data_IF_693438576088
#
_entry.id   IF_693438576088
#
_cell.length_a   1.000
_cell.length_b   1.000
_cell.length_c   1.000
_cell.angle_alpha   90.00
_cell.angle_beta   90.00
_cell.angle_gamma   90.00
#
_symmetry.space_group_name_H-M   'P 1'
#
loop_
_entity.id
_entity.type
_entity.pdbx_description
1 polymer ?
#
# COMPACT_ATOMS: atom_id res chain seq x y z
N UNK A 1 -0.93 14.22 22.45
CA UNK A 1 -1.32 15.73 22.47
C UNK A 1 -2.44 16.26 21.89
N UNK A 2 -2.45 16.20 20.41
CA UNK A 2 -3.31 16.45 19.39
C UNK A 2 -4.94 16.31 20.32
N UNK A 3 -5.38 15.12 20.93
CA UNK A 3 -6.29 14.51 21.25
C UNK A 3 -7.00 15.76 22.29
N UNK A 4 -5.75 15.88 23.09
CA UNK A 4 -5.98 17.25 24.08
C UNK A 4 -6.31 18.68 24.06
N UNK A 5 -6.02 18.92 22.95
CA UNK A 5 -6.29 19.97 22.36
C UNK A 5 -7.54 20.17 21.72
N UNK A 6 -8.22 19.72 20.96
CA UNK A 6 -9.41 18.58 20.19
C UNK A 6 -10.05 18.79 21.54
N UNK A 7 -10.12 18.05 22.39
CA UNK A 7 -10.86 18.46 23.99
C UNK A 7 -11.47 19.30 24.22
N UNK A 8 -10.28 20.33 24.55
CA UNK A 8 -10.39 22.00 24.71
C UNK A 8 -11.19 22.36 23.55
N UNK A 9 -10.86 22.25 22.53
CA UNK A 9 -11.62 22.71 20.98
C UNK A 9 -13.11 22.82 21.12
N UNK A 10 -13.41 21.66 20.97
CA UNK A 10 -14.94 21.27 21.15
C UNK A 10 -15.73 20.95 22.73
N UNK A 11 -14.69 20.98 23.90
CA UNK A 11 -15.56 21.57 25.25
C UNK A 11 -17.10 22.52 24.77
N UNK A 12 -17.17 23.52 24.47
CA UNK A 12 -17.78 24.46 24.14
C UNK A 12 -18.85 24.00 23.40
N UNK A 13 -18.48 23.40 21.80
CA UNK A 13 -19.21 23.21 21.29
C UNK A 13 -20.08 21.92 21.09
N UNK A 14 -19.01 20.97 21.30
CA UNK A 14 -19.79 19.67 21.44
C UNK A 14 -19.39 18.37 22.85
N UNK A 15 -20.07 18.40 23.69
CA UNK A 15 -19.14 18.05 24.68
C UNK A 15 -19.68 16.56 24.76
N UNK A 16 -19.88 15.77 23.83
CA UNK A 16 -20.08 14.56 23.47
C UNK A 16 -18.70 13.70 22.79
N UNK A 17 -18.48 15.10 21.71
CA UNK A 17 -16.70 14.30 21.24
C UNK A 17 -15.86 14.78 21.81
N UNK A 18 -15.81 16.15 23.14
CA UNK A 18 -14.94 16.38 24.05
C UNK A 18 -14.77 15.46 25.02
N UNK A 19 -15.41 14.93 25.61
CA UNK A 19 -15.68 13.50 26.12
C UNK A 19 -14.99 12.87 25.81
N UNK A 20 -15.30 12.10 24.21
CA UNK A 20 -14.18 10.89 23.61
C UNK A 20 -12.92 11.27 23.21
N UNK A 21 -12.52 12.94 23.50
CA UNK A 21 -11.30 12.51 22.49
C UNK A 21 -10.57 13.20 24.42
N UNK A 22 -11.34 13.02 25.48
CA UNK A 22 -11.26 13.24 26.93
C UNK A 22 -9.93 11.71 26.92
N UNK A 23 -11.00 10.84 26.64
CA UNK A 23 -10.43 9.34 26.93
C UNK A 23 -9.21 9.08 26.10
N UNK A 24 -9.54 9.40 24.53
CA UNK A 24 -8.17 9.36 23.78
C UNK A 24 -6.92 10.20 24.31
N UNK A 25 -7.16 10.90 25.43
CA UNK A 25 -6.20 11.89 25.28
C UNK A 25 -5.25 11.43 26.43
N UNK A 26 -5.32 10.47 26.93
CA UNK A 26 -5.05 9.17 28.31
C UNK A 26 -4.10 10.13 29.41
N UNK A 27 -5.31 10.89 29.90
CA UNK A 27 -4.81 11.98 30.86
C UNK A 27 -3.19 12.55 30.32
N UNK A 28 -3.38 13.14 29.42
CA UNK A 28 -2.08 14.18 29.14
C UNK A 28 -2.32 15.39 29.20
N UNK A 29 -1.11 15.94 30.14
CA UNK A 29 -0.83 17.28 30.74
C UNK A 29 -0.20 18.25 29.87
N UNK A 30 0.58 17.88 29.25
CA UNK A 30 1.99 18.69 27.88
C UNK A 30 2.85 18.88 28.65
N UNK A 31 3.61 18.24 30.13
CA UNK A 31 4.83 18.28 30.64
C UNK A 31 5.86 17.74 29.93
N UNK A 32 6.71 18.67 30.02
CA UNK A 32 8.17 18.09 28.85
C UNK A 32 8.63 16.70 29.31
N UNK A 33 8.60 15.91 29.99
CA UNK A 33 8.88 14.57 30.26
C UNK A 33 7.92 13.74 29.35
N UNK A 34 6.60 14.43 29.50
CA UNK A 34 5.50 13.44 28.66
C UNK A 34 5.68 13.88 26.77
N UNK A 35 6.55 14.79 26.71
CA UNK A 35 6.61 14.69 25.37
C UNK A 35 8.00 14.57 24.79
N UNK A 36 8.82 14.66 26.10
CA UNK A 36 10.32 13.84 25.27
C UNK A 36 9.60 11.85 24.86
N UNK A 37 9.30 11.55 26.48
CA UNK A 37 8.52 10.14 26.28
C UNK A 37 7.93 9.92 25.11
N UNK A 38 6.87 10.66 24.46
CA UNK A 38 6.17 10.54 23.30
C UNK A 38 6.58 10.58 22.17
N UNK A 39 8.21 11.77 22.24
CA UNK A 39 9.15 11.44 20.80
C UNK A 39 9.73 10.18 20.71
N UNK A 40 10.30 9.84 21.83
CA UNK A 40 11.37 8.78 22.13
C UNK A 40 10.25 7.36 21.39
N UNK A 41 8.88 7.52 21.69
CA UNK A 41 8.23 6.48 21.75
C UNK A 41 7.59 6.09 19.97
N UNK A 42 7.69 7.56 19.72
CA UNK A 42 7.26 7.73 18.12
C UNK A 42 8.54 7.61 17.01
N UNK A 43 9.38 7.96 17.15
CA UNK A 43 11.30 7.47 16.67
C UNK A 43 10.98 6.07 16.83
N UNK A 44 11.06 5.18 17.77
CA UNK A 44 10.99 3.75 18.69
C UNK A 44 10.04 3.13 17.50
N UNK A 45 8.99 3.30 17.22
CA UNK A 45 7.94 2.90 16.71
C UNK A 45 8.03 2.97 14.96
N UNK A 46 8.32 4.14 15.04
CA UNK A 46 8.41 4.46 13.11
C UNK A 46 9.73 3.56 12.84
N UNK A 47 10.61 3.03 13.83
CA UNK A 47 11.91 2.34 13.36
C UNK A 47 11.44 0.56 13.19
N UNK A 48 10.59 0.51 14.14
CA UNK A 48 10.02 -1.12 14.05
C UNK A 48 9.10 -1.55 13.25
N UNK A 49 8.34 -0.35 12.90
CA UNK A 49 7.22 -0.73 11.38
C UNK A 49 8.02 -1.49 10.53
N UNK A 50 9.12 -0.88 10.04
CA UNK A 50 9.55 -1.25 8.83
C UNK A 50 9.76 -2.95 9.17
N UNK A 51 10.92 -3.68 9.99
CA UNK A 51 10.67 -4.98 9.80
C UNK A 51 10.00 -5.90 10.40
N UNK A 52 9.30 -5.22 11.01
CA UNK A 52 7.70 -5.69 11.61
C UNK A 52 7.16 -5.69 10.12
N UNK A 53 6.88 -5.04 9.23
CA UNK A 53 6.39 -4.85 7.81
C UNK A 53 7.05 -6.30 7.01
N UNK A 54 8.34 -6.36 7.23
CA UNK A 54 8.99 -7.35 6.63
C UNK A 54 8.95 -8.30 6.67
N UNK A 55 8.92 -8.47 7.91
CA UNK A 55 8.64 -10.33 8.45
C UNK A 55 7.08 -10.83 8.42
N UNK A 56 6.57 -9.77 8.36
CA UNK A 56 5.14 -10.07 8.19
C UNK A 56 5.03 -10.97 6.54
N UNK A 57 5.49 -9.94 5.91
CA UNK A 57 5.51 -10.24 4.24
C UNK A 57 6.25 -11.16 4.23
N UNK A 58 7.18 -11.58 4.88
CA UNK A 58 8.00 -12.84 4.60
C UNK A 58 7.19 -14.14 5.21
N UNK A 59 6.82 -14.27 6.20
CA UNK A 59 6.16 -15.36 6.34
C UNK A 59 4.34 -15.61 5.53
N UNK A 60 3.93 -14.59 4.96
CA UNK A 60 3.06 -14.84 3.83
C UNK A 60 3.53 -15.20 2.70
N UNK A 61 4.73 -15.27 2.35
CA UNK A 61 5.31 -15.58 1.35
C UNK A 61 6.02 -16.96 1.32
N UNK A 62 6.21 -17.49 2.43
CA UNK A 62 6.47 -18.23 3.00
C UNK A 62 5.01 -19.56 3.25
N UNK A 63 4.26 -18.88 3.38
CA UNK A 63 3.16 -19.74 4.16
C UNK A 63 2.63 -20.09 2.23
N UNK A 64 2.88 -19.50 1.04
CA UNK A 64 2.83 -19.50 -0.26
C UNK A 64 3.90 -21.10 -0.44
N UNK A 65 4.87 -20.49 -0.85
CA UNK A 65 6.05 -20.99 -1.19
C UNK A 65 6.33 -22.56 -0.31
N UNK A 66 5.77 -22.87 1.00
CA UNK A 66 5.76 -24.27 1.59
C UNK A 66 4.88 -25.03 0.81
N UNK A 67 3.88 -24.60 0.31
CA UNK A 67 2.96 -25.91 -0.54
C UNK A 67 3.25 -26.63 -1.72
N UNK A 68 4.37 -25.68 -2.21
CA UNK A 68 5.61 -26.48 -3.49
C UNK A 68 4.45 -26.86 -4.52
N UNK A 69 3.93 -25.59 -4.59
CA UNK A 69 3.39 -25.19 -5.97
C UNK A 69 4.17 -24.51 -6.99
N UNK A 70 3.82 -24.93 -8.43
CA UNK A 70 4.38 -24.15 -9.58
C UNK A 70 4.09 -23.06 -9.17
N UNK A 71 4.95 -21.85 -9.46
CA UNK A 71 5.19 -20.69 -9.93
C UNK A 71 5.04 -19.69 -8.15
N UNK A 72 5.33 -20.77 -7.11
CA UNK A 72 5.34 -20.26 -5.79
C UNK A 72 6.69 -20.73 -5.36
N UNK A 73 7.15 -22.22 -5.53
CA UNK A 73 8.12 -22.84 -5.18
C UNK A 73 10.00 -21.91 -5.52
N UNK A 74 9.73 -20.75 -6.01
CA UNK A 74 11.21 -20.01 -6.29
C UNK A 74 11.73 -19.70 -5.50
N UNK A 75 13.21 -19.52 -5.04
CA UNK A 75 13.61 -18.86 -3.68
C UNK A 75 13.70 -17.24 -3.79
N UNK A 76 13.21 -16.75 -5.23
CA UNK A 76 12.58 -15.56 -5.32
C UNK A 76 11.82 -15.03 -4.80
N UNK A 77 10.58 -16.04 -4.53
CA UNK A 77 9.32 -15.04 -4.53
C UNK A 77 8.89 -14.86 -3.17
N UNK A 78 9.99 -14.90 -1.78
CA UNK A 78 10.17 -14.17 -0.85
C UNK A 78 9.88 -12.07 -1.51
N UNK A 79 11.68 -12.06 -2.08
CA UNK A 79 11.63 -10.54 -1.98
C UNK A 79 10.47 -10.27 -3.29
N UNK A 80 10.27 -11.24 -4.66
CA UNK A 80 9.14 -10.56 -5.19
C UNK A 80 7.70 -9.94 -4.54
N UNK A 81 7.42 -10.79 -3.69
CA UNK A 81 5.76 -10.84 -3.23
C UNK A 81 6.45 -9.72 -2.12
N UNK A 82 7.28 -9.49 -1.11
CA UNK A 82 7.40 -8.17 -0.18
C UNK A 82 7.48 -6.97 -1.10
N UNK A 83 8.39 -6.99 -2.38
CA UNK A 83 8.90 -5.68 -2.97
C UNK A 83 6.92 -5.43 -3.74
N UNK A 84 6.03 -6.47 -4.58
CA UNK A 84 4.92 -5.95 -4.82
C UNK A 84 4.34 -5.48 -3.71
N UNK A 85 4.04 -5.79 -2.51
CA UNK A 85 3.64 -5.08 -1.69
C UNK A 85 3.90 -3.70 -1.42
N UNK A 86 5.05 -3.09 -0.99
CA UNK A 86 5.56 -2.03 -1.42
C UNK A 86 5.10 -1.33 -2.04
N UNK A 87 5.23 -1.63 -3.69
CA UNK A 87 4.27 -1.23 -4.76
C UNK A 87 3.05 -0.49 -4.75
N UNK A 88 2.05 -2.08 -4.10
CA UNK A 88 0.67 -1.52 -3.69
C UNK A 88 0.57 -0.32 -2.66
N UNK A 89 1.64 -0.13 -1.46
CA UNK A 89 1.41 0.33 -0.43
C UNK A 89 1.70 1.61 -0.74
N UNK A 90 2.60 1.98 -1.33
CA UNK A 90 2.70 3.28 -1.62
C UNK A 90 1.85 3.90 -2.89
N UNK A 91 1.67 3.15 -3.72
CA UNK A 91 0.17 3.72 -4.64
C UNK A 91 -0.96 3.87 -4.07
N UNK A 92 -1.49 3.00 -2.64
CA UNK A 92 -2.58 3.07 -1.89
C UNK A 92 -2.43 4.20 -1.07
N UNK A 93 -1.34 4.89 -0.76
CA UNK A 93 -0.87 5.70 0.17
C UNK A 93 -0.84 7.04 -0.69
N UNK A 94 0.21 7.23 -1.95
CA UNK A 94 -0.28 8.51 -2.79
C UNK A 94 -1.48 8.62 -3.75
N UNK A 95 -2.56 7.63 -3.22
CA UNK A 95 -4.18 8.13 -3.89
C UNK A 95 -4.63 8.88 -2.81
N UNK A 96 -4.59 7.83 -1.09
CA UNK A 96 -5.29 8.32 0.18
C UNK A 96 -4.76 9.58 0.05
N UNK A 97 -3.45 10.32 0.58
CA UNK A 97 -3.02 11.76 0.70
C UNK A 97 -3.72 12.50 -0.35
N UNK A 98 -3.80 11.99 -1.63
CA UNK A 98 -4.47 13.09 -2.54
C UNK A 98 -5.84 13.61 -2.60
N UNK A 99 -6.17 12.10 -2.09
CA UNK A 99 -8.08 12.54 -1.78
C UNK A 99 -7.89 13.03 -0.35
N UNK A 100 -7.30 13.05 0.67
CA UNK A 100 -7.28 13.71 1.86
C UNK A 100 -7.11 15.27 1.38
N UNK A 101 -5.51 15.49 1.16
CA UNK A 101 -5.31 17.01 0.72
C UNK A 101 -6.49 17.45 -0.13
N UNK A 102 -7.46 16.95 -1.01
CA UNK A 102 -8.55 17.48 -1.57
C UNK A 102 -9.64 18.26 -0.61
N UNK A 103 -9.78 16.90 0.03
CA UNK A 103 -11.16 16.98 0.58
C UNK A 103 -11.26 17.91 2.14
N UNK A 104 -10.00 17.78 2.31
CA UNK A 104 -9.81 18.63 3.76
C UNK A 104 -9.25 19.80 3.56
N UNK A 105 -8.57 20.48 2.02
CA UNK A 105 -8.52 21.77 2.05
C UNK A 105 -6.90 21.91 2.71
N UNK A 106 -5.76 20.63 2.29
CA UNK A 106 -4.57 20.47 2.85
C UNK A 106 -3.89 21.20 2.16
N UNK A 107 -3.84 21.78 1.09
CA UNK A 107 -2.89 21.92 0.49
C UNK A 107 -1.72 22.66 0.44
N UNK A 108 -1.78 24.10 1.33
CA UNK A 108 -1.16 24.54 2.20
C UNK A 108 0.22 24.01 2.77
N UNK A 109 -0.36 22.63 3.66
CA UNK A 109 0.46 21.55 4.05
C UNK A 109 1.47 20.90 3.84
N UNK A 110 0.33 20.17 2.73
CA UNK A 110 0.72 18.75 1.29
C UNK A 110 1.27 19.18 0.05
N UNK A 111 2.40 19.61 0.27
CA UNK A 111 2.81 20.41 -1.40
C UNK A 111 2.83 19.73 -1.82
N UNK A 112 3.46 20.01 -3.49
CA UNK A 112 3.94 19.31 -5.23
C UNK A 112 5.23 18.96 -4.46
N UNK A 113 6.31 19.27 -3.57
CA UNK A 113 7.63 18.81 -3.27
C UNK A 113 7.01 17.76 -2.27
N UNK A 114 5.82 16.85 -1.77
CA UNK A 114 5.83 15.97 -0.85
C UNK A 114 5.51 14.70 -2.11
N UNK A 115 4.70 15.52 -3.21
CA UNK A 115 3.81 14.47 -4.40
C UNK A 115 5.19 14.03 -5.07
N UNK A 116 6.70 14.80 -5.18
CA UNK A 116 7.25 14.60 -6.12
C UNK A 116 8.12 13.56 -5.40
N UNK A 117 8.23 13.47 -3.89
CA UNK A 117 9.31 12.36 -2.89
C UNK A 117 8.38 11.34 -3.07
N UNK A 118 7.32 11.62 -2.90
CA UNK A 118 6.12 9.80 -3.18
C UNK A 118 6.88 9.46 -4.45
N UNK A 119 6.38 10.14 -5.14
CA UNK A 119 6.63 9.78 -6.49
C UNK A 119 7.79 9.36 -6.92
N UNK A 120 9.00 9.53 -6.76
CA UNK A 120 10.28 9.31 -6.98
C UNK A 120 10.91 7.79 -5.93
N UNK A 121 9.76 7.58 -4.68
CA UNK A 121 10.19 6.65 -3.89
C UNK A 121 9.42 5.62 -4.71
N UNK A 122 7.85 6.03 -5.16
CA UNK A 122 7.32 5.19 -5.99
C UNK A 122 7.92 4.34 -6.99
N UNK A 123 8.29 5.27 -7.89
CA UNK A 123 9.59 4.53 -9.27
C UNK A 123 10.57 3.92 -8.76
N UNK A 124 11.23 3.99 -7.42
CA UNK A 124 12.00 3.09 -7.14
C UNK A 124 11.79 1.70 -6.67
N UNK A 125 10.34 2.30 -5.66
CA UNK A 125 9.32 0.80 -5.62
C UNK A 125 9.50 -0.07 -7.10
N UNK A 126 9.04 0.37 -8.00
CA UNK A 126 8.20 0.07 -9.22
C UNK A 126 9.78 -0.79 -9.81
N UNK A 127 11.11 -0.32 -9.50
CA UNK A 127 11.80 -0.36 -10.54
C UNK A 127 12.85 -2.15 -9.92
N UNK A 128 12.79 -2.07 -8.30
CA UNK A 128 12.78 -3.15 -7.45
C UNK A 128 11.86 -4.41 -7.83
N UNK A 129 10.71 -3.90 -7.74
CA UNK A 129 9.62 -5.03 -8.12
C UNK A 129 9.64 -5.24 -9.26
N UNK A 130 10.31 -4.40 -10.68
CA UNK A 130 10.09 -4.88 -11.85
C UNK A 130 11.79 -5.83 -11.62
N UNK A 131 12.86 -5.85 -11.54
CA UNK A 131 13.75 -7.10 -11.06
C UNK A 131 13.69 -8.10 -10.69
N UNK A 132 12.95 -8.39 -9.56
CA UNK A 132 12.51 -9.42 -9.11
C UNK A 132 11.20 -9.88 -9.79
N UNK A 133 10.16 -9.27 -10.36
CA UNK A 133 9.47 -9.38 -11.05
C UNK A 133 9.52 -10.69 -12.51
N UNK A 134 10.62 -9.98 -12.68
CA UNK A 134 11.47 -10.24 -14.06
C UNK A 134 12.04 -12.07 -13.74
N UNK A 135 12.88 -11.62 -12.76
CA UNK A 135 13.96 -13.35 -12.17
C UNK A 135 12.29 -14.44 -11.54
N UNK A 136 11.50 -13.83 -11.24
CA UNK A 136 10.44 -14.82 -11.06
C UNK A 136 9.98 -15.91 -12.19
N UNK A 137 9.94 -14.97 -13.50
CA UNK A 137 9.48 -15.67 -14.77
C UNK A 137 10.91 -16.13 -15.78
N UNK A 138 12.37 -15.71 -15.32
CA UNK A 138 13.08 -16.02 -16.09
C UNK A 138 13.73 -17.48 -15.72
N UNK A 139 13.30 -17.45 -14.29
CA UNK A 139 14.11 -18.55 -13.78
C UNK A 139 13.18 -19.93 -13.87
N UNK A 140 12.39 -19.75 -14.04
CA UNK A 140 11.53 -20.89 -14.30
C UNK A 140 11.56 -21.47 -15.56
N UNK A 141 11.45 -20.03 -17.18
CA UNK A 141 12.12 -20.48 -17.76
C UNK A 141 13.39 -20.94 -18.80
N UNK A 142 14.17 -20.68 -17.64
CA UNK A 142 15.35 -21.29 -18.45
C UNK A 142 15.46 -22.62 -17.66
N UNK A 143 15.14 -22.81 -15.94
CA UNK A 143 14.82 -24.64 -15.95
C UNK A 143 14.05 -25.68 -16.39
N UNK A 144 13.15 -24.55 -17.38
CA UNK A 144 12.63 -25.47 -18.14
C UNK A 144 12.08 -27.08 -18.20
N UNK A 145 11.52 -26.87 -17.01
CA UNK A 145 10.25 -28.25 -16.85
C UNK A 145 9.29 -27.84 -17.62
N UNK A 146 8.98 -29.41 -17.52
CA UNK A 146 7.39 -29.49 -18.56
C UNK A 146 6.38 -28.37 -17.54
N UNK A 147 6.28 -28.78 -16.37
CA UNK A 147 5.03 -28.50 -15.74
C UNK A 147 5.17 -26.87 -15.84
N UNK A 148 6.50 -26.28 -15.51
CA UNK A 148 6.80 -24.57 -15.54
C UNK A 148 6.52 -24.38 -16.71
N UNK A 149 6.99 -24.93 -18.28
CA UNK A 149 6.56 -24.70 -19.19
C UNK A 149 5.17 -24.24 -19.53
N UNK A 150 4.45 -25.14 -19.07
CA UNK A 150 2.86 -24.98 -19.25
C UNK A 150 1.80 -24.12 -18.61
N UNK A 151 2.84 -23.94 -17.52
CA UNK A 151 2.28 -23.04 -16.47
C UNK A 151 2.56 -21.44 -17.30
N UNK A 152 3.92 -21.26 -17.40
CA UNK A 152 4.57 -20.14 -18.12
C UNK A 152 3.87 -19.66 -19.72
N UNK A 153 3.49 -20.30 -20.40
CA UNK A 153 2.31 -20.57 -21.30
C UNK A 153 1.26 -19.80 -21.19
N UNK A 154 0.30 -20.59 -20.26
CA UNK A 154 -0.46 -20.34 -19.94
C UNK A 154 -0.83 -18.60 -19.35
N UNK A 155 0.21 -18.19 -18.77
CA UNK A 155 0.33 -16.50 -18.27
C UNK A 155 1.14 -16.05 -19.50
N UNK A 156 1.36 -16.14 -20.39
CA UNK A 156 2.24 -15.42 -21.78
C UNK A 156 1.36 -15.19 -23.05
N UNK A 157 0.69 -15.83 -23.15
CA UNK A 157 0.02 -16.44 -24.62
C UNK A 157 -1.19 -17.46 -24.68
N UNK A 158 -1.40 -17.75 -23.16
CA UNK A 158 -2.60 -18.32 -22.88
C UNK A 158 -4.06 -17.90 -21.93
N UNK A 159 -4.68 -18.17 -21.53
CA UNK A 159 -6.05 -17.52 -21.21
C UNK A 159 -6.22 -16.54 -20.04
N UNK A 160 -4.99 -16.34 -19.18
CA UNK A 160 -4.35 -15.21 -17.92
C UNK A 160 -3.35 -13.94 -18.77
N UNK A 161 -2.71 -14.60 -20.20
CA UNK A 161 -2.13 -13.23 -21.36
C UNK A 161 -2.64 -12.42 -20.84
N UNK A 162 -3.82 -11.67 -21.47
CA UNK A 162 -4.38 -10.31 -21.07
C UNK A 162 -4.33 -9.56 -19.91
N UNK A 163 -4.64 -10.33 -18.64
CA UNK A 163 -4.40 -9.80 -17.62
C UNK A 163 -2.81 -9.76 -17.04
N UNK A 164 -2.64 -10.52 -17.70
CA UNK A 164 -0.67 -10.72 -17.21
C UNK A 164 -0.12 -9.56 -17.84
N UNK A 165 0.47 -9.46 -19.05
CA UNK A 165 0.59 -7.95 -20.04
C UNK A 165 -0.03 -6.60 -18.88
N UNK A 166 -1.76 -6.53 -19.31
CA UNK A 166 -1.57 -5.14 -18.05
C UNK A 166 -1.45 -5.20 -17.27
N UNK A 167 -1.04 -6.10 -16.30
CA UNK A 167 -0.16 -6.00 -15.02
C UNK A 167 1.18 -5.84 -14.75
N UNK A 168 1.56 -6.14 -15.33
CA UNK A 168 2.99 -6.21 -15.69
C UNK A 168 3.80 -4.74 -16.65
N UNK A 169 3.24 -4.93 -17.37
CA UNK A 169 3.07 -3.39 -18.76
C UNK A 169 2.50 -2.12 -18.08
N UNK A 170 1.22 -2.42 -17.62
CA UNK A 170 0.25 -1.39 -17.77
C UNK A 170 0.24 -1.04 -16.12
N UNK A 171 0.66 -1.55 -15.18
CA UNK A 171 0.91 -1.68 -13.68
C UNK A 171 2.01 -1.04 -12.85
N UNK A 172 2.65 -1.64 -13.86
CA UNK A 172 4.40 -2.16 -13.45
C UNK A 172 5.51 -1.13 -14.31
N UNK A 173 5.89 -1.41 -15.77
CA UNK A 173 6.44 -0.86 -16.68
C UNK A 173 5.84 0.70 -17.22
N UNK A 174 5.05 0.83 -17.12
CA UNK A 174 4.43 2.28 -17.51
C UNK A 174 4.25 3.38 -16.37
N UNK A 175 3.95 2.75 -14.98
CA UNK A 175 4.07 3.74 -14.17
C UNK A 175 5.36 4.01 -13.54
N UNK A 176 6.40 2.97 -13.78
CA UNK A 176 8.32 3.49 -13.23
C UNK A 176 8.54 4.27 -14.33
N UNK A 177 8.13 4.28 -15.61
CA UNK A 177 8.83 4.71 -16.48
C UNK A 177 8.04 6.34 -16.83
N UNK A 178 6.83 7.06 -16.67
CA UNK A 178 6.18 7.74 -15.86
C UNK A 178 6.96 8.43 -14.71
N UNK A 179 6.96 7.75 -13.74
CA UNK A 179 7.55 8.37 -12.71
C UNK A 179 9.09 8.76 -12.76
N UNK A 180 9.38 8.75 -14.01
CA UNK A 180 11.18 9.51 -14.11
C UNK A 180 10.97 10.20 -14.26
N UNK A 181 9.79 10.98 -15.17
CA UNK A 181 9.66 12.28 -15.41
C UNK A 181 9.06 13.48 -14.15
N UNK A 182 9.00 14.75 -14.17
CA UNK A 182 8.85 15.77 -13.32
C UNK A 182 7.12 15.57 -13.58
N UNK A 183 6.66 15.56 -14.87
CA UNK A 183 5.57 15.60 -15.32
C UNK A 183 4.60 14.60 -14.68
N UNK A 184 5.09 13.44 -14.83
CA UNK A 184 4.66 12.20 -13.82
C UNK A 184 3.73 12.14 -12.75
N UNK A 185 4.98 13.35 -11.69
CA UNK A 185 5.28 12.82 -10.41
C UNK A 185 4.34 14.46 -9.74
N UNK A 186 3.51 14.84 -10.60
CA UNK A 186 2.62 16.19 -10.66
C UNK A 186 1.88 15.94 -9.63
N UNK A 187 0.92 16.24 -8.76
CA UNK A 187 -0.26 15.32 -7.92
C UNK A 187 -1.30 14.91 -8.05
N UNK A 188 -1.43 15.17 -9.42
CA UNK A 188 -2.63 15.09 -10.24
C UNK A 188 -2.46 13.75 -10.87
N UNK A 189 -1.14 13.39 -12.03
CA UNK A 189 -0.65 12.83 -12.52
C UNK A 189 -0.22 11.54 -11.71
N UNK A 190 0.29 11.92 -10.88
CA UNK A 190 0.57 10.30 -9.47
C UNK A 190 -0.36 10.05 -9.00
N UNK A 191 -1.63 10.67 -8.95
CA UNK A 191 -2.71 10.28 -8.54
C UNK A 191 -3.09 9.15 -9.80
N UNK A 192 -3.22 9.54 -10.01
CA UNK A 192 -4.14 8.66 -11.56
C UNK A 192 -2.75 7.47 -12.22
N UNK A 193 -1.83 7.68 -11.91
CA UNK A 193 -1.03 6.75 -11.76
C UNK A 193 -0.56 5.63 -10.51
N UNK A 194 -1.22 6.28 -9.59
CA UNK A 194 -0.88 5.59 -8.11
C UNK A 194 -2.47 4.09 -8.03
N UNK A 195 -3.49 4.92 -8.68
CA UNK A 195 -4.92 4.33 -9.17
C UNK A 195 -4.61 3.03 -9.76
N UNK A 196 -3.88 3.50 -10.80
CA UNK A 196 -3.38 1.91 -11.94
C UNK A 196 -2.46 1.52 -10.87
N UNK A 197 -1.84 1.46 -10.19
CA UNK A 197 -0.29 0.74 -9.64
C UNK A 197 -1.39 -0.46 -8.66
N UNK A 198 -2.46 0.35 -7.82
CA UNK A 198 -3.21 -0.38 -6.95
C UNK A 198 -4.08 -1.43 -7.45
N UNK A 199 -4.83 -0.87 -8.94
CA UNK A 199 -5.61 -1.55 -9.86
C UNK A 199 -4.95 -3.13 -9.99
N UNK A 200 -3.85 -2.72 -10.73
CA UNK A 200 -2.38 -3.82 -11.26
C UNK A 200 -2.29 -4.61 -10.20
N UNK A 201 -2.05 -4.26 -9.18
CA UNK A 201 -1.43 -4.77 -7.80
C UNK A 201 -2.59 -5.90 -7.47
N UNK A 202 -3.78 -5.51 -7.37
CA UNK A 202 -4.95 -6.36 -7.39
C UNK A 202 -4.99 -7.65 -8.01
N UNK A 203 -4.48 -7.17 -9.22
CA UNK A 203 -4.98 -8.28 -10.49
C UNK A 203 -3.87 -9.01 -10.14
N UNK A 204 -2.63 -8.88 -10.17
CA UNK A 204 -1.54 -9.32 -9.92
C UNK A 204 -1.75 -10.55 -8.85
N UNK A 205 -2.19 -10.46 -7.50
CA UNK A 205 -2.80 -11.24 -7.19
C UNK A 205 -3.53 -12.52 -7.05
N UNK A 206 -4.17 -12.04 -8.12
CA UNK A 206 -5.32 -13.26 -8.69
C UNK A 206 -4.28 -14.50 -9.74
N UNK A 207 -3.83 -13.09 -10.62
CA UNK A 207 -2.49 -14.36 -11.41
C UNK A 207 -1.67 -14.73 -10.56
N UNK A 208 -1.21 -14.87 -9.51
CA UNK A 208 -0.28 -15.65 -8.86
C UNK A 208 -0.83 -16.53 -8.17
N UNK A 209 -2.18 -16.70 -7.92
CA UNK A 209 -3.14 -17.50 -7.00
C UNK A 209 -3.90 -18.78 -7.79
N UNK A 210 -4.91 -17.93 -8.93
CA UNK A 210 -5.56 -18.89 -9.75
C UNK A 210 -4.83 -19.36 -10.74
N UNK A 211 -4.14 -19.27 -11.79
CA UNK A 211 -3.41 -20.41 -12.36
C UNK A 211 -2.54 -21.66 -11.70
N UNK A 212 -1.98 -20.90 -10.62
CA UNK A 212 -1.39 -21.58 -9.91
C UNK A 212 -2.30 -23.11 -9.37
N UNK A 213 -3.54 -22.53 -8.67
CA UNK A 213 -4.30 -23.50 -7.85
C UNK A 213 -5.27 -24.16 -9.01
N UNK A 214 -5.63 -23.49 -10.32
CA UNK A 214 -5.81 -24.03 -11.50
C UNK A 214 -5.12 -25.51 -11.94
N UNK A 215 -3.40 -25.34 -12.23
CA UNK A 215 -2.83 -26.42 -12.61
C UNK A 215 -2.80 -27.88 -11.64
N UNK A 216 -2.77 -28.61 -12.15
CA UNK A 216 -2.87 -30.12 -11.71
C UNK A 216 -1.43 -30.42 -11.55
N UNK A 217 -0.93 -30.75 -10.46
CA UNK A 217 0.75 -32.05 -9.97
C UNK A 217 0.04 -33.06 -10.33
N UNK A 218 -1.35 -33.83 -10.75
CA UNK A 218 -1.63 -35.12 -11.01
C UNK A 218 -2.17 -35.04 -11.83
N UNK A 219 -2.35 -36.22 -13.21
CA UNK A 219 -3.23 -36.64 -13.98
C UNK A 219 -4.79 -36.06 -13.53
N UNK A 220 -5.22 -35.32 -13.36
CA UNK A 220 -6.60 -36.09 -12.91
C UNK A 220 -7.83 -36.36 -14.01
N UNK A 221 -8.44 -37.78 -13.78
CA UNK A 221 -9.47 -38.26 -14.18
C UNK A 221 -10.63 -38.20 -13.84
N UNK A 222 -11.57 -38.24 -14.60
CA UNK A 222 -12.89 -38.07 -14.61
C UNK A 222 -13.81 -36.72 -13.42
N UNK A 223 -12.85 -35.52 -13.77
CA UNK A 223 -13.40 -34.70 -13.38
C UNK A 223 -14.04 -33.78 -14.32
N UNK A 224 -14.80 -32.75 -14.30
CA UNK A 224 -15.61 -31.90 -15.64
C UNK A 224 -14.82 -31.32 -15.73
N UNK A 225 -14.91 -30.77 -17.07
CA UNK A 225 -13.92 -29.83 -18.10
C UNK A 225 -14.57 -28.15 -17.09
N UNK A 226 -15.85 -28.35 -16.64
CA UNK A 226 -16.06 -26.66 -15.71
C UNK A 226 -15.32 -26.93 -14.35
N UNK A 227 -14.74 -27.74 -14.15
CA UNK A 227 -14.42 -27.62 -12.90
C UNK A 227 -12.08 -27.03 -13.01
N UNK A 228 -12.09 -26.71 -14.73
CA UNK A 228 -10.92 -26.49 -14.82
C UNK A 228 -10.40 -25.19 -15.39
N UNK A 229 -12.02 -24.58 -15.06
CA UNK A 229 -11.99 -23.15 -15.13
C UNK A 229 -12.81 -22.08 -14.04
N UNK A 230 -11.86 -21.50 -13.67
CA UNK A 230 -12.19 -20.39 -12.56
C UNK A 230 -12.59 -19.40 -12.99
N UNK A 231 -13.85 -18.85 -12.72
CA UNK A 231 -14.86 -17.95 -12.69
C UNK A 231 -15.29 -16.98 -11.50
N UNK A 232 -15.12 -15.96 -10.85
CA UNK A 232 -15.14 -15.35 -9.66
C UNK A 232 -16.44 -15.76 -9.48
N UNK A 233 -17.40 -16.27 -8.41
CA UNK A 233 -18.83 -16.33 -8.26
C UNK A 233 -19.48 -15.08 -7.56
N UNK A 234 -21.27 -14.28 -7.93
CA UNK A 234 -21.26 -13.18 -7.45
C UNK A 234 -21.07 -12.87 -5.78
N UNK A 235 -20.56 -14.13 -5.37
CA UNK A 235 -20.86 -14.18 -3.38
C UNK A 235 -19.62 -13.59 -3.66
N UNK A 236 -18.37 -14.08 -4.53
CA UNK A 236 -16.99 -13.89 -4.14
C UNK A 236 -16.65 -12.45 -4.50
N UNK A 237 -16.92 -11.63 -5.52
CA UNK A 237 -17.60 -10.32 -6.03
C UNK A 237 -18.02 -9.49 -4.90
N UNK A 238 -19.33 -9.82 -4.19
CA UNK A 238 -19.60 -9.28 -2.97
C UNK A 238 -18.51 -8.99 -1.73
N UNK A 239 -17.85 -10.11 -1.69
CA UNK A 239 -16.68 -10.54 -0.55
C UNK A 239 -16.09 -9.80 -0.32
N UNK A 240 -15.38 -9.21 -1.76
CA UNK A 240 -14.23 -8.42 -2.28
C UNK A 240 -14.65 -6.87 -1.68
N UNK A 241 -15.99 -6.79 -2.39
CA UNK A 241 -16.34 -5.41 -2.31
C UNK A 241 -16.41 -4.77 -0.78
N UNK A 242 -17.27 -5.82 -0.45
CA UNK A 242 -17.28 -5.49 1.75
C UNK A 242 -16.17 -5.24 1.97
N UNK A 243 -15.21 -5.75 1.80
CA UNK A 243 -14.07 -5.47 2.41
C UNK A 243 -13.55 -4.26 2.16
N UNK A 244 -13.43 -3.97 0.43
CA UNK A 244 -13.10 -2.86 0.02
C UNK A 244 -13.85 -1.80 0.66
N UNK A 245 -15.18 -1.65 0.74
CA UNK A 245 -16.46 -0.85 1.55
C UNK A 245 -16.18 -0.54 2.85
N UNK A 246 -15.64 -1.99 3.52
CA UNK A 246 -14.97 -1.61 5.12
C UNK A 246 -13.64 -0.55 5.43
N UNK A 247 -12.81 -1.10 4.52
CA UNK A 247 -11.47 -0.46 4.98
C UNK A 247 -11.45 0.96 4.22
N UNK A 248 -12.29 1.51 2.91
CA UNK A 248 -13.01 2.82 2.79
C UNK A 248 -13.78 3.54 4.00
N UNK A 249 -14.38 2.69 4.60
CA UNK A 249 -15.65 3.20 5.84
C UNK A 249 -14.68 3.59 6.82
N UNK A 250 -13.32 2.50 7.52
CA UNK A 250 -12.32 2.83 8.42
C UNK A 250 -11.39 4.19 7.88
N UNK A 251 -10.99 4.17 6.78
CA UNK A 251 -10.27 5.27 6.27
C UNK A 251 -11.42 6.82 6.53
N UNK A 252 -11.94 6.74 5.89
CA UNK A 252 -12.93 7.87 6.16
C UNK A 252 -12.98 8.39 7.85
N UNK A 253 -13.98 7.40 8.40
CA UNK A 253 -13.90 7.45 9.86
C UNK A 253 -12.61 8.16 10.33
N UNK A 254 -11.27 7.60 10.27
CA UNK A 254 -10.10 8.22 10.48
C UNK A 254 -10.03 9.52 10.65
N UNK A 255 -10.21 9.68 9.15
CA UNK A 255 -10.01 11.29 8.98
C UNK A 255 -10.80 12.30 9.27
N UNK A 256 -11.95 11.82 9.67
CA UNK A 256 -13.02 12.28 9.96
C UNK A 256 -12.50 13.00 11.41
N UNK A 257 -12.52 11.77 11.81
CA UNK A 257 -11.90 12.09 13.79
C UNK A 257 -11.36 12.37 14.79
N UNK A 258 -10.37 11.92 13.80
CA UNK A 258 -8.59 11.91 13.79
C UNK A 258 -7.97 13.53 13.09
N UNK A 259 -6.61 13.85 13.47
CA UNK A 259 -5.91 15.00 13.11
C UNK A 259 -5.19 14.08 11.62
N UNK A 260 -5.46 14.59 10.53
CA UNK A 260 -4.47 13.85 9.69
C UNK A 260 -2.87 14.68 9.82
N UNK A 261 -2.51 16.05 10.63
CA UNK A 261 -1.91 16.42 10.59
C UNK A 261 -1.41 16.86 12.10
N UNK A 262 -0.37 16.41 12.52
CA UNK A 262 -0.38 16.62 13.96
C UNK A 262 -0.27 18.22 14.09
N UNK A 263 -1.23 18.76 15.03
CA UNK A 263 -1.63 20.01 15.80
C UNK A 263 -0.60 20.91 16.69
N UNK A 264 -0.28 19.42 17.29
CA UNK A 264 0.48 20.29 18.21
C UNK A 264 2.05 20.93 17.45
N UNK A 265 2.65 19.61 16.26
CA UNK A 265 4.05 19.65 15.65
C UNK A 265 3.60 21.05 14.43
N UNK A 266 2.50 21.24 14.01
CA UNK A 266 2.15 22.67 13.69
C UNK A 266 2.34 24.07 14.12
N UNK A 267 1.57 24.00 15.93
CA UNK A 267 2.07 24.71 16.69
C UNK A 267 3.44 25.19 17.25
N UNK A 268 4.20 24.37 17.55
CA UNK A 268 5.75 24.75 17.62
C UNK A 268 6.54 25.22 16.89
N UNK A 269 6.36 24.49 15.58
CA UNK A 269 7.16 24.96 14.22
C UNK A 269 6.37 26.64 14.11
N UNK A 270 5.08 26.98 13.70
CA UNK A 270 4.56 28.11 14.05
C UNK A 270 5.27 29.25 15.00
N UNK A 271 5.56 29.09 16.45
CA UNK A 271 6.14 29.56 17.15
C UNK A 271 7.70 29.80 17.18
N UNK A 272 8.55 28.57 16.25
CA UNK A 272 10.01 28.58 16.05
C UNK A 272 9.87 29.94 15.00
N UNK A 273 8.76 29.84 14.05
CA UNK A 273 9.15 30.71 13.17
C UNK A 273 8.66 32.27 13.68
N UNK A 274 7.83 32.88 14.35
CA UNK A 274 7.63 33.92 14.96
C UNK A 274 9.03 34.43 15.98
N UNK A 275 9.75 33.49 16.36
CA UNK A 275 10.61 33.67 17.24
C UNK A 275 11.89 34.16 16.43
N UNK A 276 12.52 33.19 15.39
CA UNK A 276 13.43 33.64 14.68
C UNK A 276 12.80 35.03 13.87
N UNK A 277 11.78 35.39 13.14
CA UNK A 277 11.75 36.48 12.72
C UNK A 277 12.01 37.74 13.49
N UNK A 278 11.56 37.38 15.03
CA UNK A 278 12.20 38.74 16.09
C UNK A 278 13.23 38.83 16.30
N UNK A 279 14.08 37.70 16.37
CA UNK A 279 15.68 38.15 15.83
C UNK A 279 16.14 38.79 15.31
N UNK A 280 15.57 38.82 13.68
CA UNK A 280 16.47 38.91 12.77
C UNK A 280 15.94 40.81 12.50
N UNK A 281 15.06 41.49 13.45
CA UNK A 281 14.69 42.65 13.21
C UNK A 281 14.79 43.47 14.48
#
# INVERSE_FOLDING_TARGET
PDMAILKKFYSKSNPRLSKWYGKLALNWKGNEKQKRIQQKSVKIIAVLVLPLGLILQTIDAWLFSSTYRIGWNSTNFGPYFISGAFVAGVGTLVVTIFLVRKVKGLEAYITDYHFDKMGKFLALACLIYLYFNANEYLMPAYASTVNEEIHLDTLFTGHYSTIFWFVTIGGLIVPAILLMFKKGRSPVALFWIGILVVLASWWKRYIIVTPTLLHPYLPIQGVPESWRDYFPSIHEWIITGSNLAVALLILTLLVRYLPVIGIQRTIDESEVEQTDQKSDS
#
